data_IF_772956673956
#
_entry.id   IF_772956673956
#
_cell.length_a   1.000
_cell.length_b   1.000
_cell.length_c   1.000
_cell.angle_alpha   90.00
_cell.angle_beta   90.00
_cell.angle_gamma   90.00
#
_symmetry.space_group_name_H-M   'P 1'
#
loop_
_entity.id
_entity.type
_entity.pdbx_description
1 polymer ?
#
# COMPACT_ATOMS: atom_id res chain seq x y z
N UNK A 1 30.02 14.23 79.57
CA UNK A 1 28.60 14.68 78.69
C UNK A 1 29.38 14.11 77.65
N UNK A 2 28.79 12.85 77.17
CA UNK A 2 29.12 11.82 76.09
C UNK A 2 27.69 11.87 75.13
N UNK A 3 27.60 12.76 73.95
CA UNK A 3 26.68 12.99 73.68
C UNK A 3 26.92 12.00 72.21
N UNK A 4 26.23 11.34 71.84
CA UNK A 4 25.88 9.52 71.37
C UNK A 4 25.26 10.18 69.50
N UNK A 5 26.01 10.38 68.83
CA UNK A 5 25.53 10.81 67.31
C UNK A 5 24.79 10.16 66.77
N UNK A 6 23.37 9.65 67.09
CA UNK A 6 22.26 8.37 66.38
C UNK A 6 22.88 8.82 64.35
N UNK A 7 23.35 7.88 63.97
CA UNK A 7 23.05 8.00 62.54
C UNK A 7 22.43 7.47 61.71
N UNK A 8 21.28 8.55 61.36
CA UNK A 8 20.10 8.06 60.35
C UNK A 8 20.10 7.58 59.03
N UNK A 9 20.30 6.07 58.77
CA UNK A 9 20.61 5.51 57.61
C UNK A 9 19.62 6.09 56.89
N UNK A 10 19.75 6.66 56.02
CA UNK A 10 18.70 7.21 55.05
C UNK A 10 18.15 5.29 53.77
N UNK A 11 17.27 4.82 53.87
CA UNK A 11 16.74 3.22 53.16
C UNK A 11 17.07 4.30 51.40
N UNK A 12 17.99 3.03 50.81
CA UNK A 12 18.59 3.17 49.62
C UNK A 12 18.06 2.43 48.83
N UNK A 13 16.83 2.17 48.69
CA UNK A 13 15.39 1.24 48.49
C UNK A 13 14.64 1.67 47.32
N UNK A 14 14.60 2.80 47.78
CA UNK A 14 13.38 3.47 46.09
C UNK A 14 14.25 3.49 44.74
N UNK A 15 15.28 4.04 44.53
CA UNK A 15 15.44 4.16 43.20
C UNK A 15 16.02 2.71 42.17
N UNK A 16 15.90 2.12 42.50
CA UNK A 16 15.42 0.80 41.41
C UNK A 16 14.52 1.05 41.06
N UNK A 17 13.13 0.89 42.25
CA UNK A 17 11.99 0.25 41.58
C UNK A 17 11.45 1.27 40.58
N UNK A 18 11.35 2.67 40.41
CA UNK A 18 10.98 3.68 39.37
C UNK A 18 11.06 3.30 38.30
N UNK A 19 13.02 3.26 38.27
CA UNK A 19 13.68 2.90 37.18
C UNK A 19 13.01 2.29 36.34
N UNK A 20 12.98 0.72 36.76
CA UNK A 20 12.48 -0.54 36.46
C UNK A 20 10.87 -0.62 35.80
N UNK A 21 10.03 0.60 36.68
CA UNK A 21 8.58 1.24 35.85
C UNK A 21 8.86 1.62 34.85
N UNK A 22 9.58 3.10 34.44
CA UNK A 22 9.66 3.55 33.39
C UNK A 22 10.30 2.51 32.29
N UNK A 23 11.36 1.66 32.40
CA UNK A 23 11.79 0.80 31.65
C UNK A 23 10.64 -0.09 31.21
N UNK A 24 9.82 -0.74 31.50
CA UNK A 24 9.11 -1.53 31.50
C UNK A 24 7.68 -0.68 31.00
N UNK A 25 7.66 0.54 31.14
CA UNK A 25 6.58 1.41 30.25
C UNK A 25 6.95 1.51 29.04
N UNK A 26 8.26 2.10 28.33
CA UNK A 26 8.85 2.01 27.36
C UNK A 26 8.88 0.78 26.30
N UNK A 27 9.53 0.05 27.51
CA UNK A 27 8.69 -1.30 26.38
C UNK A 27 7.71 -1.88 26.21
N UNK A 28 6.71 -1.43 26.81
CA UNK A 28 5.26 -1.40 26.34
C UNK A 28 4.76 -0.53 25.30
N UNK A 29 5.24 0.67 25.42
CA UNK A 29 4.81 1.37 24.55
C UNK A 29 5.77 1.12 23.22
N UNK A 30 6.68 0.72 23.07
CA UNK A 30 7.71 0.21 22.12
C UNK A 30 6.66 -0.81 21.31
N UNK A 31 6.39 -1.41 22.40
CA UNK A 31 5.54 -3.27 21.68
C UNK A 31 4.29 -2.69 20.83
N UNK A 32 3.75 -2.35 21.86
CA UNK A 32 2.39 -1.56 21.18
C UNK A 32 2.67 -0.86 19.72
N UNK A 33 3.14 0.29 19.99
CA UNK A 33 3.39 1.19 18.59
C UNK A 33 4.05 0.13 17.44
N UNK A 34 4.92 -1.11 17.27
CA UNK A 34 5.42 -1.67 16.36
C UNK A 34 4.20 -2.54 16.00
N UNK A 35 3.14 -3.13 16.97
CA UNK A 35 2.04 -3.79 16.56
C UNK A 35 0.91 -2.97 15.90
N UNK A 36 0.65 -1.85 16.27
CA UNK A 36 -0.03 -0.70 15.21
C UNK A 36 0.66 -0.12 14.30
N UNK A 37 1.74 0.35 14.45
CA UNK A 37 2.41 0.25 12.32
C UNK A 37 2.79 -1.25 11.42
N UNK A 38 2.09 -1.92 11.79
CA UNK A 38 1.97 -3.22 10.72
C UNK A 38 1.16 -3.29 10.42
N UNK A 39 0.02 -2.62 10.29
CA UNK A 39 -1.56 -2.57 9.89
C UNK A 39 -1.63 -1.64 8.68
N UNK A 40 -0.82 -0.84 8.48
CA UNK A 40 -0.92 0.73 7.82
C UNK A 40 -0.61 0.45 6.41
N UNK A 41 0.13 -0.61 6.22
CA UNK A 41 1.00 -1.03 5.07
C UNK A 41 0.12 -1.06 3.54
N UNK A 42 -0.54 -0.17 2.96
CA UNK A 42 -1.38 -0.09 1.73
C UNK A 42 -0.25 -0.76 0.71
N UNK A 43 0.15 -1.79 0.36
CA UNK A 43 0.93 -2.14 -0.41
C UNK A 43 0.34 -2.16 -1.77
N UNK A 44 1.12 -1.18 -2.53
CA UNK A 44 0.55 -0.71 -3.84
C UNK A 44 0.53 -2.37 -4.51
N UNK A 45 -0.28 -2.66 -5.57
CA UNK A 45 -0.82 -3.78 -6.07
C UNK A 45 0.11 -3.88 -7.88
N UNK A 46 0.72 -4.52 -8.45
CA UNK A 46 1.56 -4.15 -9.83
C UNK A 46 0.75 -5.99 -9.99
N UNK A 47 -0.02 -5.38 -11.41
CA UNK A 47 0.04 -6.57 -12.62
C UNK A 47 1.05 -7.16 -12.80
N UNK A 48 1.06 -8.33 -13.98
CA UNK A 48 1.61 -8.94 -14.67
C UNK A 48 2.46 -8.11 -16.13
N UNK A 49 3.49 -8.02 -16.73
CA UNK A 49 3.94 -7.94 -17.93
C UNK A 49 3.41 -8.65 -19.03
N UNK A 50 2.30 -8.19 -19.58
CA UNK A 50 1.63 -8.65 -20.50
C UNK A 50 0.59 -7.83 -21.93
N UNK A 51 0.40 -8.20 -22.34
CA UNK A 51 -0.23 -7.53 -23.31
C UNK A 51 -1.67 -7.07 -23.22
N UNK A 52 -2.39 -6.02 -23.77
CA UNK A 52 -3.25 -5.55 -23.19
C UNK A 52 -4.58 -5.84 -24.52
N UNK A 53 -5.14 -6.89 -23.68
CA UNK A 53 -6.04 -7.65 -24.72
C UNK A 53 -7.85 -6.78 -25.16
N UNK A 54 -8.15 -5.95 -24.06
CA UNK A 54 -9.93 -5.09 -24.35
C UNK A 54 -8.88 -3.67 -23.72
N UNK A 55 -9.84 -2.82 -24.74
CA UNK A 55 -9.61 -1.53 -24.10
C UNK A 55 -11.34 -0.95 -24.63
N UNK A 56 -12.09 -0.46 -23.63
CA UNK A 56 -13.32 0.25 -23.62
C UNK A 56 -13.04 1.84 -23.61
N UNK A 57 -13.75 2.55 -23.96
CA UNK A 57 -14.18 3.47 -23.62
C UNK A 57 -15.24 3.96 -22.79
N UNK A 58 -15.27 4.62 -21.49
CA UNK A 58 -17.02 4.84 -21.01
C UNK A 58 -16.96 6.58 -20.61
N UNK A 59 -18.07 7.17 -20.35
CA UNK A 59 -17.73 8.64 -20.23
C UNK A 59 -16.99 9.53 -19.46
N UNK A 60 -16.23 8.88 -18.20
CA UNK A 60 -15.48 9.41 -17.54
C UNK A 60 -14.54 8.20 -17.45
N UNK A 61 -14.12 7.52 -17.92
CA UNK A 61 -13.55 5.71 -17.40
C UNK A 61 -13.08 5.16 -18.71
N UNK A 62 -12.23 4.49 -18.97
CA UNK A 62 -11.72 3.38 -19.73
C UNK A 62 -12.03 2.11 -19.00
N UNK A 63 -12.30 1.33 -19.29
CA UNK A 63 -11.70 -0.56 -18.95
C UNK A 63 -10.60 -1.03 -19.92
N UNK A 64 -9.78 -1.89 -19.04
CA UNK A 64 -8.65 -2.40 -19.66
C UNK A 64 -8.40 -3.44 -19.32
N UNK A 65 -8.67 -4.96 -20.01
CA UNK A 65 -8.69 -5.75 -20.07
C UNK A 65 -6.87 -6.22 -20.27
N UNK A 66 -6.37 -6.57 -19.45
CA UNK A 66 -4.90 -7.52 -19.49
C UNK A 66 -5.06 -9.28 -20.20
N UNK A 67 -4.33 -9.51 -21.09
CA UNK A 67 -4.11 -11.09 -21.03
C UNK A 67 -4.10 -11.93 -19.72
N UNK A 68 -3.54 -11.41 -18.96
CA UNK A 68 -3.10 -11.65 -17.88
C UNK A 68 -3.57 -10.91 -16.64
N UNK A 69 -4.62 -11.37 -16.04
CA UNK A 69 -4.50 -10.41 -14.98
C UNK A 69 -4.50 -11.15 -13.73
N UNK A 70 -4.18 -10.55 -12.59
CA UNK A 70 -4.64 -11.75 -11.13
C UNK A 70 -5.74 -10.90 -11.11
N UNK A 71 -6.38 -12.07 -9.92
CA UNK A 71 -7.47 -11.67 -8.99
C UNK A 71 -6.95 -11.64 -7.55
N UNK A 72 -7.78 -10.57 -7.18
CA UNK A 72 -7.77 -10.02 -5.77
C UNK A 72 -6.44 -8.99 -5.66
N UNK A 73 -6.59 -8.08 -6.53
CA UNK A 73 -5.30 -7.22 -6.18
C UNK A 73 -6.21 -6.16 -5.46
N UNK A 74 -4.91 -5.14 -4.87
CA UNK A 74 -5.74 -4.25 -3.62
C UNK A 74 -6.61 -4.89 -2.87
N UNK A 75 -7.16 -6.01 -2.66
CA UNK A 75 -8.33 -6.43 -1.69
C UNK A 75 -9.77 -6.40 -2.30
N UNK A 76 -10.15 -5.67 -3.42
CA UNK A 76 -11.10 -5.78 -4.08
C UNK A 76 -11.43 -7.25 -3.70
N UNK A 77 -12.27 -7.59 -3.69
CA UNK A 77 -13.58 -9.18 -3.43
C UNK A 77 -14.69 -8.31 -4.27
N UNK A 78 -14.51 -9.31 -5.66
CA UNK A 78 -15.14 -9.15 -6.84
C UNK A 78 -14.36 -8.36 -8.16
N UNK A 79 -13.35 -8.80 -7.91
CA UNK A 79 -12.86 -7.99 -9.14
C UNK A 79 -12.95 -9.26 -10.54
N UNK A 80 -14.17 -8.50 -11.45
CA UNK A 80 -14.26 -9.21 -12.77
C UNK A 80 -12.84 -8.63 -13.85
N UNK A 81 -12.87 -9.42 -15.03
CA UNK A 81 -12.39 -8.95 -15.65
C UNK A 81 -11.51 -8.06 -16.72
N UNK A 82 -11.41 -6.68 -16.14
CA UNK A 82 -11.14 -6.01 -16.23
C UNK A 82 -10.44 -4.49 -14.98
N UNK A 83 -9.29 -3.69 -15.45
CA UNK A 83 -8.92 -2.82 -14.22
C UNK A 83 -10.04 -1.51 -15.04
N UNK A 84 -9.93 -0.34 -13.80
CA UNK A 84 -9.95 0.70 -14.09
C UNK A 84 -9.84 2.22 -14.77
N UNK A 85 -9.66 2.71 -15.48
CA UNK A 85 -8.71 3.71 -15.70
C UNK A 85 -9.84 5.05 -15.70
N UNK A 86 -9.14 5.72 -14.87
CA UNK A 86 -10.00 7.56 -14.76
C UNK A 86 -9.30 8.09 -16.03
N UNK A 87 -9.81 8.41 -17.12
CA UNK A 87 -10.12 9.60 -18.02
C UNK A 87 -9.92 11.44 -17.96
N UNK A 88 -10.85 11.29 -16.62
CA UNK A 88 -11.15 12.74 -16.60
C UNK A 88 -9.95 13.80 -16.72
N UNK A 89 -8.84 12.97 -15.94
CA UNK A 89 -7.37 13.42 -15.43
C UNK A 89 -6.45 13.44 -16.97
N UNK A 90 -5.30 14.73 -17.16
CA UNK A 90 -4.64 14.69 -17.54
C UNK A 90 -3.48 13.27 -18.25
N UNK A 91 -3.52 13.05 -17.31
CA UNK A 91 -2.62 11.42 -16.83
C UNK A 91 -3.56 10.68 -17.48
N UNK A 92 -4.79 10.07 -16.58
CA UNK A 92 -5.29 9.18 -17.67
C UNK A 92 -5.87 8.96 -18.99
N UNK A 93 -5.64 10.29 -19.47
CA UNK A 93 -5.61 10.54 -21.03
C UNK A 93 -4.72 10.01 -21.93
N UNK A 94 -3.61 10.66 -21.31
CA UNK A 94 -2.19 9.96 -21.63
C UNK A 94 -2.01 8.48 -21.75
N UNK A 95 -2.70 7.86 -20.09
CA UNK A 95 -1.99 7.10 -19.98
C UNK A 95 -3.17 5.75 -21.08
N UNK A 96 -4.25 5.88 -21.20
CA UNK A 96 -5.36 5.57 -22.56
C UNK A 96 -4.46 5.55 -23.51
N UNK A 97 -4.19 6.44 -24.11
CA UNK A 97 -3.96 6.75 -25.15
C UNK A 97 -2.18 5.73 -25.23
N UNK A 98 -1.70 5.40 -24.44
CA UNK A 98 -0.39 4.75 -24.37
C UNK A 98 -0.59 3.17 -24.05
N UNK A 99 -1.39 3.39 -23.46
CA UNK A 99 -2.56 1.61 -23.41
C UNK A 99 -2.95 1.60 -24.85
N UNK A 100 -3.66 2.27 -25.67
CA UNK A 100 -4.55 2.10 -26.78
C UNK A 100 -2.64 1.57 -28.02
N UNK A 101 -1.99 2.57 -27.82
CA UNK A 101 -0.84 2.29 -28.70
C UNK A 101 -0.28 0.84 -28.42
N UNK A 102 0.35 0.85 -27.15
CA UNK A 102 0.41 -0.84 -27.11
C UNK A 102 -0.24 -2.01 -27.09
N UNK A 103 -1.56 -1.95 -27.57
CA UNK A 103 -2.97 -3.27 -27.76
C UNK A 103 -2.63 -3.03 -29.29
N UNK A 104 -1.90 -1.36 -29.93
CA UNK A 104 -2.12 -1.94 -31.44
C UNK A 104 -0.18 -1.91 -31.50
N UNK A 105 0.26 -2.26 -31.13
CA UNK A 105 2.16 -2.33 -31.20
C UNK A 105 1.81 -3.60 -30.84
N UNK A 106 1.03 -4.65 -29.57
CA UNK A 106 1.33 -5.96 -29.49
C UNK A 106 2.30 -5.59 -27.87
N UNK A 107 2.61 -4.49 -27.94
CA UNK A 107 3.62 -4.31 -26.77
C UNK A 107 3.38 -4.86 -25.48
N UNK A 108 4.14 -5.27 -24.56
CA UNK A 108 3.98 -5.41 -22.79
C UNK A 108 4.23 -4.54 -22.70
N UNK A 109 3.25 -4.63 -21.64
CA UNK A 109 2.58 -3.31 -20.33
C UNK A 109 2.89 -3.92 -19.28
N UNK A 110 3.55 -3.27 -17.86
CA UNK A 110 2.32 -3.69 -16.44
C UNK A 110 1.99 -2.53 -15.81
N UNK A 111 1.32 -2.49 -15.00
CA UNK A 111 0.44 -1.58 -14.18
C UNK A 111 0.28 -1.40 -13.05
N UNK A 112 0.84 -0.28 -12.08
CA UNK A 112 0.63 -0.12 -10.81
C UNK A 112 -1.15 0.08 -11.15
N UNK A 113 -1.21 -0.49 -9.72
CA UNK A 113 -2.83 -0.39 -9.05
C UNK A 113 -2.97 -0.08 -8.18
N UNK A 114 -3.54 1.24 -7.68
CA UNK A 114 -3.85 1.75 -6.35
C UNK A 114 -5.31 1.69 -5.97
N UNK A 115 -5.95 1.12 -5.14
CA UNK A 115 -7.36 1.14 -4.25
C UNK A 115 -8.58 0.46 -6.01
N UNK A 116 -9.63 0.39 -4.82
CA UNK A 116 -10.91 0.14 -5.16
C UNK A 116 -12.15 1.12 -6.05
N UNK A 117 -12.32 1.04 -6.95
CA UNK A 117 -13.22 1.55 -7.32
C UNK A 117 -14.93 0.96 -7.68
N UNK A 118 -15.59 1.15 -6.42
CA UNK A 118 -17.01 0.89 -6.95
C UNK A 118 -17.84 1.00 -7.85
N UNK A 119 -18.36 0.73 -9.11
CA UNK A 119 -19.03 1.01 -10.46
C UNK A 119 -20.27 -0.09 -10.02
N UNK A 120 -21.23 0.05 -9.29
CA UNK A 120 -22.51 -0.10 -8.92
C UNK A 120 -22.29 -0.99 -8.22
N UNK A 121 -22.77 -2.69 -8.11
CA UNK A 121 -22.24 -3.68 -6.72
C UNK A 121 -20.89 -4.37 -7.13
N UNK A 122 -20.38 -3.60 -7.90
CA UNK A 122 -18.58 -4.10 -7.98
C UNK A 122 -17.66 -3.19 -7.92
N UNK A 123 -16.33 -3.84 -7.25
CA UNK A 123 -15.28 -3.15 -7.47
C UNK A 123 -14.50 -3.63 -8.18
N UNK A 124 -13.52 -2.27 -8.56
CA UNK A 124 -12.43 -2.94 -9.45
C UNK A 124 -10.97 -1.98 -8.95
N UNK A 125 -10.27 -2.77 -9.49
CA UNK A 125 -8.65 -2.47 -9.15
C UNK A 125 -8.40 -0.79 -9.99
N UNK A 126 -7.91 0.29 -9.66
CA UNK A 126 -7.90 1.55 -10.21
C UNK A 126 -6.52 1.76 -10.88
N UNK A 127 -6.22 1.98 -12.18
CA UNK A 127 -5.34 2.18 -12.32
C UNK A 127 -4.42 3.73 -11.94
N UNK A 128 -3.19 3.59 -11.65
CA UNK A 128 -2.64 4.97 -11.53
C UNK A 128 -1.16 4.93 -12.42
N UNK A 129 -0.45 3.94 -12.55
CA UNK A 129 0.81 4.00 -13.55
C UNK A 129 0.60 3.39 -14.53
N UNK A 130 0.80 3.15 -15.76
CA UNK A 130 0.91 2.35 -16.61
C UNK A 130 2.60 2.70 -17.63
N UNK A 131 3.16 1.40 -17.64
CA UNK A 131 4.52 1.06 -17.91
C UNK A 131 4.78 -0.05 -19.39
N UNK A 132 5.10 0.88 -20.47
CA UNK A 132 5.47 0.31 -21.55
C UNK A 132 6.47 -0.43 -21.70
N UNK A 133 7.39 -1.55 -20.86
CA UNK A 133 8.59 -1.93 -20.85
C UNK A 133 8.18 -3.51 -20.83
N UNK A 134 9.00 -4.07 -21.56
CA UNK A 134 9.51 -5.79 -21.82
C UNK A 134 9.67 -6.67 -20.65
N UNK A 135 10.44 -6.33 -19.52
CA UNK A 135 10.65 -6.76 -18.43
C UNK A 135 9.80 -5.70 -17.06
N UNK A 136 9.67 -5.93 -15.59
CA UNK A 136 9.28 -5.50 -14.54
C UNK A 136 10.58 -4.18 -14.13
N UNK A 137 11.41 -3.98 -14.77
CA UNK A 137 12.34 -3.03 -14.65
C UNK A 137 12.29 -2.13 -16.04
N UNK A 138 12.11 -1.04 -16.28
CA UNK A 138 12.49 -0.69 -17.36
C UNK A 138 13.67 0.00 -17.20
N UNK A 139 14.72 -0.45 -18.21
CA UNK A 139 16.19 0.13 -18.22
C UNK A 139 16.30 0.90 -19.63
#
# INVERSE_FOLDING_TARGET
MNTIRTAVRRPKHTVNTEENIVKNLISITVFLSSVFLSNYCLSEGYSDVTTVEGLSIGNNFARVKLAKMKDNIEGCYDSQKFYHLDITSKFGKMAYATLLAAKMSSHKVFLQLIGCVSIGSKEYPSISHVYACDQRFCK
#
